data_IF_327944137454
#
_entry.id   IF_327944137454
#
_cell.length_a   1.000
_cell.length_b   1.000
_cell.length_c   1.000
_cell.angle_alpha   90.00
_cell.angle_beta   90.00
_cell.angle_gamma   90.00
#
_symmetry.space_group_name_H-M   'P 1'
#
loop_
_entity.id
_entity.type
_entity.pdbx_description
1 polymer ?
#
# COMPACT_ATOMS: atom_id res chain seq x y z
N UNK A 1 -30.24 46.96 15.50
CA UNK A 1 -30.80 45.72 15.29
C UNK A 1 -29.89 45.38 14.37
N UNK A 2 -28.89 44.31 14.54
CA UNK A 2 -27.71 44.41 13.42
C UNK A 2 -28.31 42.76 12.28
N UNK A 3 -28.55 43.37 10.66
CA UNK A 3 -28.87 42.48 10.07
C UNK A 3 -27.92 41.93 9.43
N UNK A 4 -27.77 40.55 10.13
CA UNK A 4 -26.24 39.70 9.59
C UNK A 4 -26.95 39.33 8.25
N UNK A 5 -26.03 39.21 7.00
CA UNK A 5 -26.59 39.31 5.56
C UNK A 5 -26.48 37.68 5.67
N UNK A 6 -27.50 36.83 5.52
CA UNK A 6 -27.53 35.23 5.36
C UNK A 6 -27.29 34.40 4.52
N UNK A 7 -26.66 35.49 3.39
CA UNK A 7 -25.36 35.28 2.58
C UNK A 7 -24.00 35.15 2.96
N UNK A 8 -23.65 35.68 4.03
CA UNK A 8 -22.29 35.28 4.46
C UNK A 8 -22.43 34.29 5.28
N UNK A 9 -23.98 34.12 5.88
CA UNK A 9 -23.77 32.23 6.67
C UNK A 9 -23.48 31.74 5.71
N UNK A 10 -24.60 31.16 4.78
CA UNK A 10 -23.49 30.11 3.59
C UNK A 10 -22.72 30.08 2.88
N UNK A 11 -21.76 31.56 3.13
CA UNK A 11 -20.65 31.02 2.50
C UNK A 11 -19.68 30.46 3.19
N UNK A 12 -19.99 30.84 5.04
CA UNK A 12 -18.99 29.83 5.72
C UNK A 12 -19.18 28.56 5.68
N UNK A 13 -20.58 27.98 5.63
CA UNK A 13 -20.57 26.84 5.64
C UNK A 13 -20.63 26.21 4.60
N UNK A 14 -20.18 26.91 3.09
CA UNK A 14 -20.15 26.12 1.81
C UNK A 14 -18.80 25.61 2.20
N UNK A 15 -17.72 26.85 2.49
CA UNK A 15 -16.38 26.94 2.99
C UNK A 15 -15.59 25.31 3.81
N UNK A 16 -16.42 25.18 4.98
CA UNK A 16 -16.76 24.40 6.26
C UNK A 16 -17.10 23.25 5.28
N UNK A 17 -17.69 22.54 4.66
CA UNK A 17 -18.18 21.41 3.67
C UNK A 17 -17.09 21.23 2.84
N UNK A 18 -16.30 21.97 2.16
CA UNK A 18 -14.99 21.48 1.30
C UNK A 18 -13.63 21.22 2.04
N UNK A 19 -13.63 21.23 3.10
CA UNK A 19 -13.12 20.17 4.47
C UNK A 19 -13.92 18.80 4.66
N UNK A 20 -14.99 18.07 3.49
CA UNK A 20 -14.73 16.80 4.34
C UNK A 20 -13.09 16.34 4.01
N UNK A 21 -13.15 15.90 5.34
CA UNK A 21 -12.01 15.07 5.73
C UNK A 21 -11.92 14.15 5.42
N UNK A 22 -10.59 13.96 4.42
CA UNK A 22 -10.43 12.60 3.67
C UNK A 22 -10.07 11.25 4.51
N UNK A 23 -11.43 10.99 4.86
CA UNK A 23 -12.10 9.82 5.64
C UNK A 23 -11.48 8.72 5.14
N UNK A 24 -11.29 7.54 5.92
CA UNK A 24 -10.83 6.11 5.74
C UNK A 24 -11.85 5.57 4.49
N UNK A 25 -10.46 5.18 3.16
CA UNK A 25 -11.54 5.31 1.63
C UNK A 25 -11.63 3.83 1.90
N UNK A 26 -12.20 3.21 0.97
CA UNK A 26 -12.58 1.52 0.80
C UNK A 26 -11.22 1.37 -0.68
N UNK A 27 -10.73 0.52 -0.45
CA UNK A 27 -9.97 0.09 -1.83
C UNK A 27 -10.23 -1.68 -1.93
N UNK A 28 -10.67 -2.02 -3.21
CA UNK A 28 -10.91 -3.76 -3.25
C UNK A 28 -9.49 -4.39 -3.72
N UNK A 29 -9.18 -5.50 -2.54
CA UNK A 29 -8.34 -6.42 -2.98
C UNK A 29 -8.38 -7.00 -4.70
N UNK A 30 -7.81 -7.18 -5.46
CA UNK A 30 -7.91 -7.63 -6.49
C UNK A 30 -7.01 -9.08 -6.88
N UNK A 31 -5.81 -9.28 -6.54
CA UNK A 31 -5.13 -10.06 -6.31
C UNK A 31 -4.07 -9.94 -5.03
N UNK A 32 -3.26 -11.34 -4.88
CA UNK A 32 -2.21 -11.25 -3.51
C UNK A 32 -1.06 -11.65 -3.88
N UNK A 33 -0.11 -11.66 -4.04
CA UNK A 33 1.41 -12.45 -4.48
C UNK A 33 2.08 -12.11 -3.08
N UNK A 34 2.64 -13.71 -2.55
CA UNK A 34 3.30 -13.85 -1.59
C UNK A 34 4.67 -14.25 -1.66
N UNK A 35 5.81 -13.26 -0.95
CA UNK A 35 6.88 -13.95 -0.73
C UNK A 35 7.36 -14.40 0.49
N UNK A 36 7.11 -15.48 0.64
CA UNK A 36 7.67 -16.52 1.91
C UNK A 36 8.97 -16.42 2.55
N UNK A 37 9.74 -16.73 1.46
CA UNK A 37 11.18 -16.26 2.09
C UNK A 37 11.93 -14.79 2.19
N UNK A 38 10.72 -13.51 1.64
CA UNK A 38 11.41 -12.40 2.35
C UNK A 38 11.59 -11.65 0.81
N UNK A 39 12.57 -10.94 0.87
CA UNK A 39 13.57 -9.93 0.46
C UNK A 39 14.50 -10.61 0.04
N UNK A 40 15.30 -10.12 -1.24
CA UNK A 40 16.79 -10.82 -1.29
C UNK A 40 17.55 -10.07 -0.90
N UNK A 41 18.20 -10.17 0.27
CA UNK A 41 19.49 -9.19 0.94
C UNK A 41 20.53 -8.76 0.22
N UNK A 42 21.08 -10.14 -0.58
CA UNK A 42 22.24 -10.25 -1.28
C UNK A 42 22.18 -11.31 -2.04
N UNK A 43 23.14 -11.37 -3.07
CA UNK A 43 23.79 -12.36 -4.38
C UNK A 43 24.82 -13.46 -3.64
N UNK A 44 24.49 -14.53 -3.56
CA UNK A 44 26.10 -15.83 -3.32
C UNK A 44 26.34 -16.03 -4.99
N UNK A 45 27.06 -15.62 -5.37
CA UNK A 45 26.91 -15.72 -7.28
C UNK A 45 25.67 -15.55 -7.44
N UNK A 46 25.33 -16.57 -7.82
CA UNK A 46 23.70 -16.74 -8.73
C UNK A 46 22.61 -17.02 -7.54
N UNK A 47 23.08 -17.12 -6.60
CA UNK A 47 22.48 -17.76 -5.13
C UNK A 47 21.57 -16.66 -5.00
N UNK A 48 20.56 -15.92 -4.62
CA UNK A 48 19.47 -15.14 -4.11
C UNK A 48 19.72 -15.63 -2.63
N UNK A 49 20.08 -15.09 -1.57
CA UNK A 49 20.34 -14.94 0.20
C UNK A 49 19.02 -14.19 0.40
N UNK A 50 17.75 -14.53 0.99
CA UNK A 50 17.07 -13.54 1.66
C UNK A 50 16.93 -13.51 3.03
N UNK A 51 16.02 -12.30 3.10
CA UNK A 51 15.99 -11.73 4.86
C UNK A 51 15.34 -12.55 5.96
N UNK A 52 14.58 -13.86 5.10
CA UNK A 52 13.63 -14.09 5.69
C UNK A 52 12.31 -13.47 6.45
N UNK A 53 11.94 -12.38 5.93
CA UNK A 53 10.88 -11.59 6.52
C UNK A 53 9.81 -11.28 5.47
N UNK A 54 8.53 -12.48 5.40
CA UNK A 54 7.37 -12.35 4.53
C UNK A 54 7.29 -11.17 3.66
N UNK A 55 7.06 -10.89 2.87
CA UNK A 55 6.13 -9.70 2.18
C UNK A 55 5.22 -10.21 1.10
N UNK A 56 3.94 -9.39 0.97
CA UNK A 56 2.89 -9.38 0.71
C UNK A 56 2.65 -8.27 -0.50
N UNK A 57 2.51 -8.52 -1.49
CA UNK A 57 2.48 -7.61 -2.87
C UNK A 57 1.01 -7.37 -3.05
N UNK A 58 0.11 -6.34 -2.67
CA UNK A 58 -1.01 -6.50 -2.73
C UNK A 58 -1.76 -5.94 -3.69
N UNK A 59 -2.50 -5.67 -5.01
CA UNK A 59 -2.93 -5.53 -5.89
C UNK A 59 -4.44 -4.91 -5.43
N UNK A 60 -4.25 -3.50 -5.51
CA UNK A 60 -5.69 -2.83 -4.86
C UNK A 60 -6.18 -1.88 -6.28
N UNK A 61 -7.60 -2.37 -6.17
CA UNK A 61 -8.42 -1.33 -6.90
C UNK A 61 -8.83 -0.04 -6.13
N UNK A 62 -8.42 0.79 -6.39
CA UNK A 62 -9.19 2.35 -5.59
C UNK A 62 -8.81 3.64 -6.40
N UNK A 63 -9.98 4.30 -6.39
CA UNK A 63 -10.22 5.41 -7.33
C UNK A 63 -10.12 4.92 -8.79
N UNK A 64 -11.15 3.93 -8.96
CA UNK A 64 -10.62 3.10 -10.44
C UNK A 64 -9.46 3.17 -11.07
N UNK A 65 -8.28 2.99 -10.14
CA UNK A 65 -6.81 3.38 -10.80
C UNK A 65 -6.14 1.77 -9.90
N UNK A 66 -5.46 0.84 -10.50
CA UNK A 66 -4.95 0.12 -9.72
C UNK A 66 -3.52 0.55 -8.97
N UNK A 67 -3.41 -0.05 -7.56
CA UNK A 67 -1.98 -0.01 -7.49
C UNK A 67 -1.83 -1.22 -7.02
N UNK A 68 -0.11 -1.84 -6.67
CA UNK A 68 0.46 -2.54 -6.06
C UNK A 68 1.74 -1.75 -5.00
N UNK A 69 0.88 -2.40 -3.91
CA UNK A 69 1.55 -2.14 -2.66
C UNK A 69 2.22 -3.17 -1.83
N UNK A 70 2.87 -3.00 -1.49
CA UNK A 70 3.62 -4.11 -0.56
C UNK A 70 3.64 -4.11 1.29
N UNK A 71 3.17 -4.53 1.78
CA UNK A 71 3.02 -5.06 3.00
C UNK A 71 4.25 -6.21 3.38
N UNK A 72 5.10 -5.54 4.69
CA UNK A 72 6.32 -6.18 4.77
C UNK A 72 5.92 -6.78 6.12
N UNK A 73 5.64 -7.99 6.71
CA UNK A 73 4.95 -8.57 7.94
C UNK A 73 6.26 -8.96 8.81
N UNK A 74 6.48 -8.04 9.85
CA UNK A 74 7.44 -8.76 11.04
C UNK A 74 7.21 -9.96 11.54
N UNK A 75 5.99 -10.29 11.69
CA UNK A 75 6.04 -11.45 12.20
C UNK A 75 5.32 -12.56 11.44
N UNK A 76 4.79 -12.49 10.15
CA UNK A 76 4.89 -13.29 9.22
C UNK A 76 3.36 -13.14 9.38
N UNK A 77 2.80 -12.35 10.11
CA UNK A 77 0.89 -12.23 10.30
C UNK A 77 0.59 -12.05 8.47
N UNK A 78 -0.47 -12.70 8.57
CA UNK A 78 -1.40 -11.80 7.34
C UNK A 78 -2.92 -11.94 7.76
N UNK A 79 -3.34 -10.82 7.52
CA UNK A 79 -4.53 -11.02 8.00
C UNK A 79 -6.08 -11.23 7.55
N UNK A 80 -6.41 -12.19 7.42
CA UNK A 80 -7.44 -13.00 7.57
C UNK A 80 -8.45 -11.96 6.18
N UNK A 81 -9.01 -10.95 6.97
CA UNK A 81 -9.74 -9.89 5.81
C UNK A 81 -9.08 -9.34 4.77
N UNK A 82 -7.73 -9.75 4.70
CA UNK A 82 -7.28 -8.96 3.32
C UNK A 82 -7.07 -10.83 2.03
N UNK A 83 -8.27 -11.00 1.70
CA UNK A 83 -8.30 -12.34 0.49
C UNK A 83 -9.15 -11.10 -0.71
N UNK A 84 -8.51 -11.87 -1.79
CA UNK A 84 -9.08 -11.49 -2.99
C UNK A 84 -10.39 -11.29 -3.26
N UNK A 85 -10.75 -10.32 -3.99
CA UNK A 85 -12.32 -10.01 -3.36
C UNK A 85 -12.66 -9.08 -2.60
N UNK A 86 -11.63 -9.25 -1.33
CA UNK A 86 -12.58 -8.43 -0.20
C UNK A 86 -12.18 -6.78 -0.63
N UNK A 87 -12.46 -6.00 0.60
CA UNK A 87 -12.81 -4.67 0.67
C UNK A 87 -12.00 -4.18 1.45
N UNK A 88 -10.67 -3.37 1.95
CA UNK A 88 -9.86 -2.65 2.96
C UNK A 88 -10.15 -1.17 3.11
N UNK A 89 -10.20 -0.56 4.12
CA UNK A 89 -9.91 0.72 4.37
C UNK A 89 -8.75 0.92 4.06
N UNK A 90 -8.30 2.02 3.59
CA UNK A 90 -6.60 2.33 2.89
C UNK A 90 -6.80 4.06 3.29
N UNK A 91 -5.59 4.32 3.47
CA UNK A 91 -5.19 5.73 3.40
C UNK A 91 -4.21 6.04 2.84
N UNK A 92 -3.76 7.65 1.57
CA UNK A 92 -2.62 7.29 1.42
C UNK A 92 -1.96 8.61 2.11
N UNK A 93 -0.68 8.88 2.49
CA UNK A 93 -0.50 9.88 3.04
C UNK A 93 1.22 9.83 2.44
N UNK A 94 1.71 11.55 2.32
CA UNK A 94 3.28 11.29 1.88
C UNK A 94 3.43 10.65 0.86
N UNK A 95 2.96 10.04 0.21
CA UNK A 95 3.12 8.82 -1.29
C UNK A 95 3.48 7.67 -0.56
N UNK A 96 2.90 7.06 0.40
CA UNK A 96 2.94 5.90 1.57
C UNK A 96 1.26 5.46 1.50
N UNK A 97 0.82 4.38 1.43
CA UNK A 97 -0.11 3.52 1.79
C UNK A 97 -0.90 3.28 3.28
N UNK A 98 -1.35 3.35 3.80
CA UNK A 98 -1.98 2.95 5.12
C UNK A 98 -2.38 1.93 5.24
N UNK A 99 -2.66 0.34 5.38
CA UNK A 99 -3.69 -0.15 4.78
C UNK A 99 -4.29 -0.40 6.46
N UNK A 100 -5.65 -0.67 6.78
CA UNK A 100 -6.05 -0.91 7.77
C UNK A 100 -6.68 -2.19 8.30
N UNK A 101 -6.37 -2.74 8.94
CA UNK A 101 -6.83 -4.28 9.94
C UNK A 101 -7.60 -3.72 11.29
N UNK A 102 -8.91 -4.21 11.18
CA UNK A 102 -9.46 -3.29 11.96
C UNK A 102 -8.98 -1.74 12.67
N UNK A 103 -8.63 -1.27 13.40
CA UNK A 103 -8.12 0.04 13.96
C UNK A 103 -7.07 -0.05 13.75
N UNK A 104 -6.28 -1.10 13.53
CA UNK A 104 -4.57 -1.25 13.70
C UNK A 104 -4.36 -0.31 11.95
N UNK A 105 -3.66 0.90 11.71
CA UNK A 105 -3.12 1.33 10.65
C UNK A 105 -1.74 0.34 10.19
N UNK A 106 -1.52 -0.03 9.68
CA UNK A 106 -0.47 -1.02 8.97
C UNK A 106 0.80 -0.56 7.67
N UNK A 107 1.64 0.11 7.85
CA UNK A 107 2.03 0.69 6.39
C UNK A 107 2.62 -0.28 5.61
N UNK A 108 2.46 -0.15 4.43
CA UNK A 108 2.59 -0.63 3.20
C UNK A 108 3.50 0.53 1.78
N UNK A 109 4.25 0.23 1.46
CA UNK A 109 4.96 1.30 -0.01
C UNK A 109 4.39 1.00 -1.20
N UNK A 110 3.99 1.48 -2.06
CA UNK A 110 3.78 1.56 -3.13
C UNK A 110 4.96 1.05 -4.35
N UNK A 111 4.61 -0.12 -5.03
CA UNK A 111 5.11 -0.71 -5.88
C UNK A 111 5.62 -0.62 -7.27
N UNK A 112 6.39 -0.92 -7.75
CA UNK A 112 6.06 -1.26 -9.50
C UNK A 112 6.03 -2.51 -9.59
N UNK A 113 5.14 -3.30 -10.43
CA UNK A 113 5.40 -4.11 -11.20
C UNK A 113 6.79 -4.77 -11.47
N UNK A 114 7.40 -3.72 -11.75
CA UNK A 114 9.04 -3.79 -12.32
C UNK A 114 10.16 -3.85 -11.24
N UNK A 115 9.42 -4.13 -10.02
CA UNK A 115 9.92 -3.96 -8.60
C UNK A 115 10.52 -5.79 -8.36
N UNK A 116 10.61 -6.04 -9.22
CA UNK A 116 10.91 -7.67 -8.84
C UNK A 116 11.99 -8.31 -9.48
N UNK A 117 12.86 -9.25 -9.28
CA UNK A 117 13.78 -9.87 -9.80
C UNK A 117 13.62 -11.46 -10.76
N UNK A 118 14.17 -11.26 -11.90
CA UNK A 118 14.04 -12.65 -12.14
C UNK A 118 14.96 -13.56 -11.10
N UNK A 119 14.73 -14.71 -11.05
CA UNK A 119 15.58 -15.41 -9.86
C UNK A 119 16.58 -15.98 -10.70
N UNK A 120 16.68 -16.54 -12.00
CA UNK A 120 17.49 -16.69 -12.43
C UNK A 120 19.12 -16.01 -12.55
N UNK A 121 18.70 -14.52 -12.35
CA UNK A 121 20.20 -13.77 -12.28
C UNK A 121 20.39 -12.33 -11.20
N UNK A 122 20.82 -11.82 -10.65
CA UNK A 122 21.14 -10.44 -10.44
C UNK A 122 20.94 -9.79 -11.09
N UNK A 123 20.23 -8.81 -11.05
CA UNK A 123 19.85 -7.30 -11.56
C UNK A 123 21.21 -6.91 -12.17
N UNK A 124 22.12 -6.14 -13.16
CA UNK A 124 22.94 -5.81 -13.64
C UNK A 124 22.26 -3.80 -14.11
N UNK A 125 22.48 -3.18 -13.30
CA UNK A 125 23.40 -3.01 -11.73
C UNK A 125 22.67 -3.03 -10.31
N UNK A 126 23.32 -3.98 -9.53
CA UNK A 126 22.30 -4.33 -8.24
C UNK A 126 21.48 -2.92 -7.82
N UNK A 127 20.07 -2.68 -7.78
CA UNK A 127 19.54 -1.66 -7.57
C UNK A 127 19.65 -1.19 -5.89
N UNK A 128 19.33 -0.03 -5.51
CA UNK A 128 19.48 0.36 -4.10
C UNK A 128 18.34 0.36 -3.20
N UNK A 129 17.48 -0.62 -3.79
CA UNK A 129 15.93 -1.15 -3.11
C UNK A 129 16.13 -2.69 -3.01
N UNK A 130 15.67 -3.21 -1.74
CA UNK A 130 15.83 -4.59 -2.18
C UNK A 130 14.55 -5.17 -2.31
N UNK A 131 14.83 -6.45 -3.33
CA UNK A 131 13.89 -6.60 -4.60
C UNK A 131 13.76 -8.12 -3.86
N UNK A 132 12.10 -8.50 -4.87
CA UNK A 132 11.54 -9.73 -4.82
C UNK A 132 11.72 -10.50 -5.79
N UNK A 133 11.81 -11.57 -5.74
CA UNK A 133 11.69 -12.91 -6.70
C UNK A 133 10.37 -12.21 -7.59
N UNK A 134 10.46 -12.08 -9.05
CA UNK A 134 9.16 -12.55 -10.04
C UNK A 134 8.81 -13.40 -9.67
N UNK A 135 7.23 -13.94 -9.79
CA UNK A 135 6.91 -15.16 -10.31
C UNK A 135 6.89 -15.42 -11.68
#
# INVERSE_FOLDING_TARGET
>A
MIRVPILVLSLVAALLSAFAEQGLQTAKILFIRTHPQGRINHWEGRVPIFDGQPVYDITLLWNHKKYIVRYESLTGYYPKAWEAGNEIHVKRERGKFLLYRGDEAVPAREVSSYDCVSGSAPPTPAPATPEVPCE
#
